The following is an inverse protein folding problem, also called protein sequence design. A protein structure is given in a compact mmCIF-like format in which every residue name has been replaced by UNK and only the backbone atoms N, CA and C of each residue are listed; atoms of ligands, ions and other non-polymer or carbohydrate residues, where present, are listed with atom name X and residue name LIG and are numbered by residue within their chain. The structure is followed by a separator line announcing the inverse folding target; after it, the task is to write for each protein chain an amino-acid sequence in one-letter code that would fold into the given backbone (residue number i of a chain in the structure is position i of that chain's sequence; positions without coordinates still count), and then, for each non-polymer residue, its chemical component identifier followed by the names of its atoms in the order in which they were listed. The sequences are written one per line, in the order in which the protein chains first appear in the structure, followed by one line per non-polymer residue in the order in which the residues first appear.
data_IF_983440233661
#
_entry.id   IF_983440233661
#
_cell.length_a   1.000
_cell.length_b   1.000
_cell.length_c   1.000
_cell.angle_alpha   90.00
_cell.angle_beta   90.00
_cell.angle_gamma   90.00
#
_symmetry.space_group_name_H-M   'P 1'
#
loop_
_entity.id
_entity.type
_entity.pdbx_description
1 polymer ?
#
# COMPACT_ATOMS: atom_id res chain seq x y z
N UNK A 1 17.97 -4.26 5.64
CA UNK A 1 17.36 -3.47 6.06
C UNK A 1 15.86 -3.69 6.98
N UNK A 2 15.56 -2.84 7.88
CA UNK A 2 14.44 -3.06 8.79
C UNK A 2 12.73 -2.57 8.42
N UNK A 3 12.39 -3.76 7.90
CA UNK A 3 11.21 -3.46 8.39
C UNK A 3 9.88 -2.97 9.57
N UNK A 4 9.52 -2.51 10.30
CA UNK A 4 8.10 -2.31 11.20
C UNK A 4 6.86 -2.41 10.80
N UNK A 5 6.12 -3.46 11.08
CA UNK A 5 4.85 -4.09 10.53
C UNK A 5 3.95 -3.78 11.73
N UNK A 6 2.81 -2.72 11.57
CA UNK A 6 2.00 -2.14 12.54
C UNK A 6 0.39 -3.55 12.64
N UNK A 7 0.51 -3.79 13.77
CA UNK A 7 -0.22 -4.79 14.28
C UNK A 7 -1.60 -4.20 15.11
N UNK A 8 -2.70 -4.29 14.31
CA UNK A 8 -4.08 -3.60 14.78
C UNK A 8 -4.54 -4.52 15.16
N UNK A 9 -5.84 -4.60 16.45
CA UNK A 9 -6.97 -5.46 16.52
C UNK A 9 -7.64 -5.64 14.77
N UNK A 10 -7.57 -6.88 14.73
CA UNK A 10 -7.96 -7.08 13.34
C UNK A 10 -7.41 -7.02 12.49
N UNK A 11 -6.42 -6.60 11.99
CA UNK A 11 -5.34 -7.29 11.41
C UNK A 11 -5.42 -8.16 10.82
N UNK A 12 -5.32 -8.87 10.07
CA UNK A 12 -5.19 -10.21 9.06
C UNK A 12 -4.11 -10.23 8.13
N UNK A 13 -3.24 -9.29 7.59
CA UNK A 13 -2.63 -9.92 6.50
C UNK A 13 -1.17 -9.25 7.06
N UNK A 14 -1.01 -9.03 8.46
CA UNK A 14 0.25 -8.48 9.18
C UNK A 14 1.59 -9.38 9.12
N UNK A 15 0.95 -10.55 9.47
CA UNK A 15 2.02 -12.10 9.44
C UNK A 15 2.24 -12.37 8.18
N UNK A 16 1.06 -12.17 6.94
CA UNK A 16 1.63 -12.08 5.62
C UNK A 16 2.90 -11.00 4.77
N UNK A 17 2.62 -9.71 5.77
CA UNK A 17 3.47 -8.77 5.16
C UNK A 17 4.96 -9.16 5.58
N UNK A 18 4.53 -9.80 7.35
CA UNK A 18 6.21 -10.03 7.92
C UNK A 18 7.18 -11.43 7.07
N UNK A 19 6.04 -12.27 7.04
CA UNK A 19 6.76 -13.20 6.31
C UNK A 19 7.53 -12.81 4.81
N UNK A 20 6.58 -11.88 4.28
CA UNK A 20 7.18 -11.74 3.27
C UNK A 20 8.37 -10.85 3.33
N UNK A 21 8.25 -9.89 4.26
CA UNK A 21 9.85 -8.87 4.62
C UNK A 21 10.31 -10.12 5.17
N UNK A 22 10.71 -11.00 6.00
CA UNK A 22 11.15 -11.78 6.64
C UNK A 22 11.95 -13.00 5.91
N UNK A 23 10.89 -13.62 5.26
CA UNK A 23 11.56 -14.72 5.10
C UNK A 23 11.54 -14.64 3.61
N UNK A 24 10.70 -14.23 2.61
CA UNK A 24 10.90 -14.02 1.07
C UNK A 24 11.99 -13.44 0.62
N UNK A 25 12.10 -12.26 1.55
CA UNK A 25 13.04 -11.25 1.17
C UNK A 25 14.25 -10.96 2.23
N UNK A 26 14.17 -11.98 2.88
CA UNK A 26 15.69 -12.20 4.01
C UNK A 26 15.78 -11.08 4.84
N UNK A 27 15.20 -9.68 5.38
CA UNK A 27 15.49 -8.82 5.72
C UNK A 27 14.88 -8.97 7.56
N UNK A 28 15.28 -8.10 8.02
CA UNK A 28 14.88 -7.63 9.19
C UNK A 28 13.34 -7.74 9.61
N UNK A 29 12.24 -7.91 10.23
CA UNK A 29 11.13 -7.58 9.92
C UNK A 29 10.56 -7.62 12.16
N UNK A 30 9.53 -6.52 12.38
CA UNK A 30 9.49 -6.33 13.82
C UNK A 30 7.71 -6.19 13.74
N UNK A 31 6.88 -7.15 13.91
CA UNK A 31 5.26 -7.04 14.82
C UNK A 31 5.55 -5.90 15.51
N UNK A 32 4.88 -4.66 15.82
CA UNK A 32 4.50 -3.40 16.30
C UNK A 32 3.00 -3.37 16.55
N UNK A 33 3.06 -3.18 18.05
CA UNK A 33 1.55 -3.22 18.24
C UNK A 33 1.45 -2.02 18.45
N UNK A 34 -0.07 -1.50 17.71
CA UNK A 34 -0.90 -0.38 17.26
C UNK A 34 -0.93 0.66 18.95
N UNK A 35 -0.36 -0.04 19.83
CA UNK A 35 0.01 1.13 21.50
C UNK A 35 0.90 1.44 21.77
N UNK A 36 1.89 0.78 20.73
CA UNK A 36 3.53 0.98 21.26
C UNK A 36 3.64 2.28 20.41
N UNK A 37 4.59 3.17 21.05
CA UNK A 37 5.22 4.59 20.03
C UNK A 37 6.42 4.62 19.38
N UNK A 38 6.87 3.37 19.76
CA UNK A 38 8.70 3.01 19.08
C UNK A 38 8.23 2.30 17.74
N UNK A 39 9.04 2.53 16.21
CA UNK A 39 8.78 2.11 15.31
C UNK A 39 9.91 0.87 15.38
N UNK A 40 10.78 0.38 16.04
CA UNK A 40 12.21 -0.36 16.73
C UNK A 40 13.13 0.56 15.22
N UNK A 41 13.80 1.03 15.31
CA UNK A 41 14.48 1.88 14.45
C UNK A 41 14.48 1.17 13.14
N UNK A 42 13.09 1.55 12.43
CA UNK A 42 12.68 0.59 11.52
C UNK A 42 13.40 1.60 10.05
N UNK A 43 13.66 0.89 9.05
CA UNK A 43 14.07 2.31 7.71
C UNK A 43 12.76 2.04 6.92
N UNK A 44 11.59 1.07 6.96
CA UNK A 44 10.46 1.28 6.49
C UNK A 44 9.07 0.22 7.44
N UNK A 45 8.12 1.21 7.13
CA UNK A 45 6.93 0.79 8.03
C UNK A 45 6.10 0.15 6.45
N UNK A 46 5.24 -0.83 7.54
CA UNK A 46 3.64 -1.55 6.63
C UNK A 46 2.65 -1.16 7.77
N UNK A 47 1.91 -0.35 6.61
CA UNK A 47 0.19 -0.93 7.42
C UNK A 47 -0.45 -1.92 6.75
N UNK A 48 -0.60 -3.19 7.85
CA UNK A 48 -1.28 -4.24 6.59
C UNK A 48 -2.53 -4.30 6.56
N UNK A 49 -3.07 -5.01 5.55
CA UNK A 49 -4.46 -4.90 5.35
C UNK A 49 -4.90 -5.65 6.43
N UNK A 50 -6.40 -6.07 6.47
CA UNK A 50 -7.44 -6.57 7.36
C UNK A 50 -8.52 -5.60 7.79
N UNK A 51 -8.91 -6.25 9.10
CA UNK A 51 -10.28 -4.72 9.60
C UNK A 51 -10.00 -4.52 11.07
N UNK A 52 -9.13 -3.55 10.74
CA UNK A 52 -8.64 -2.70 11.91
C UNK A 52 -9.99 -2.06 12.87
N UNK A 53 -9.98 -2.81 14.28
CA UNK A 53 -11.03 -2.51 15.16
C UNK A 53 -12.66 -2.88 14.82
N UNK A 54 -12.28 -3.79 13.49
CA UNK A 54 -13.67 -4.19 13.19
C UNK A 54 -14.21 -3.18 11.53
N UNK A 55 -13.25 -2.67 11.51
CA UNK A 55 -13.64 -1.18 10.52
C UNK A 55 -15.03 -0.33 11.18
N UNK A 56 -14.81 -0.63 12.61
CA UNK A 56 -16.86 0.32 13.44
C UNK A 56 -16.29 1.49 12.46
N UNK A 57 -17.42 2.03 12.16
CA UNK A 57 -17.40 3.74 11.70
C UNK A 57 -17.37 3.44 10.35
N UNK A 58 -16.57 3.18 10.11
CA UNK A 58 -15.47 3.35 8.63
C UNK A 58 -14.67 2.86 8.70
N UNK A 59 -13.84 2.22 7.11
CA UNK A 59 -12.28 1.04 7.47
C UNK A 59 -11.18 2.36 7.69
N UNK A 60 -10.60 2.00 8.74
CA UNK A 60 -9.52 2.85 9.07
C UNK A 60 -10.01 4.01 9.95
N UNK A 61 -11.22 4.18 10.37
CA UNK A 61 -11.44 5.33 11.44
C UNK A 61 -10.86 5.16 12.53
N UNK A 62 -10.94 4.28 13.41
CA UNK A 62 -10.75 4.09 14.55
C UNK A 62 -8.52 3.99 14.50
N UNK A 63 -8.62 3.08 13.37
CA UNK A 63 -6.81 3.04 14.05
C UNK A 63 -5.99 3.87 13.98
N UNK A 64 -6.46 5.03 12.93
CA UNK A 64 -6.04 6.66 12.74
C UNK A 64 -5.62 7.04 13.75
N UNK A 65 -6.16 6.71 15.24
CA UNK A 65 -5.90 6.90 16.35
C UNK A 65 -5.12 6.58 17.27
N UNK A 66 -4.32 5.28 16.75
CA UNK A 66 -4.17 4.67 17.73
C UNK A 66 -2.58 5.19 17.97
N UNK A 67 -1.64 4.60 19.16
CA UNK A 67 -0.99 6.02 19.19
C UNK A 67 0.39 5.43 18.46
N UNK A 68 0.33 4.14 17.84
CA UNK A 68 1.73 4.05 16.64
C UNK A 68 1.56 5.13 15.70
N UNK A 69 0.28 5.75 15.64
CA UNK A 69 -0.20 6.62 14.28
C UNK A 69 0.71 7.59 14.45
N UNK A 70 0.78 8.22 15.44
CA UNK A 70 1.99 9.67 15.59
C UNK A 70 3.54 8.66 15.19
N UNK A 71 4.07 8.46 15.48
CA UNK A 71 5.39 7.80 15.09
C UNK A 71 5.04 7.44 13.70
N UNK A 72 4.11 6.86 12.77
CA UNK A 72 4.19 6.75 11.85
C UNK A 72 4.65 7.82 11.08
N UNK A 73 3.46 9.06 11.27
CA UNK A 73 3.44 10.54 10.90
C UNK A 73 4.67 10.94 11.20
N UNK A 74 5.38 10.91 11.85
CA UNK A 74 6.28 11.71 11.91
C UNK A 74 7.83 11.06 11.42
N UNK A 75 8.21 9.51 11.17
CA UNK A 75 8.49 8.54 10.42
C UNK A 75 8.24 9.21 9.50
N UNK A 76 7.26 9.60 8.87
CA UNK A 76 6.65 9.82 7.29
C UNK A 76 7.33 11.29 6.98
N UNK A 77 6.86 12.34 7.84
CA UNK A 77 7.29 13.42 7.87
C UNK A 77 8.93 13.90 7.65
N UNK A 78 9.67 12.54 8.24
CA UNK A 78 11.51 13.00 8.24
C UNK A 78 11.87 12.47 6.96
N UNK A 79 10.85 11.89 5.59
CA UNK A 79 11.00 11.41 4.58
C UNK A 79 11.29 9.56 4.55
N UNK A 80 10.88 9.07 5.94
CA UNK A 80 10.81 7.37 5.97
C UNK A 80 9.60 6.99 5.53
N UNK A 81 10.12 5.37 4.23
CA UNK A 81 9.35 5.27 3.72
C UNK A 81 8.06 4.43 4.10
N UNK A 82 6.91 4.70 3.93
CA UNK A 82 5.26 4.07 4.49
C UNK A 82 4.66 3.58 3.47
N UNK A 83 3.89 2.18 3.63
CA UNK A 83 3.26 1.62 2.63
C UNK A 83 2.18 0.92 3.78
N UNK A 84 1.15 1.14 3.31
CA UNK A 84 -0.52 0.61 3.20
C UNK A 84 -0.92 -0.34 2.39
N UNK A 85 -1.30 -1.07 2.84
CA UNK A 85 -1.96 -2.11 2.49
C UNK A 85 -3.01 -2.34 2.12
N UNK A 86 -4.28 -2.54 1.77
CA UNK A 86 -5.29 -2.46 1.16
C UNK A 86 -6.35 -1.59 2.58
N UNK A 87 -6.69 -2.35 3.45
CA UNK A 87 -7.04 -1.40 5.43
C UNK A 87 -5.96 -0.61 5.49
N UNK A 88 -4.58 -1.16 5.60
CA UNK A 88 -3.53 0.09 5.88
C UNK A 88 -3.82 1.05 4.74
N UNK A 89 -4.08 0.93 3.84
CA UNK A 89 -4.37 2.14 3.03
C UNK A 89 -5.22 3.00 3.45
N UNK A 90 -6.89 2.40 3.90
CA UNK A 90 -7.46 2.98 4.29
C UNK A 90 -7.47 4.02 5.71
N UNK A 91 -6.51 3.31 6.23
CA UNK A 91 -6.14 3.94 7.63
C UNK A 91 -4.90 5.39 7.33
N UNK A 92 -4.09 5.12 5.86
CA UNK A 92 -3.40 6.64 6.04
C UNK A 92 -4.22 7.36 4.83
N UNK A 93 -5.16 7.13 4.71
CA UNK A 93 -6.25 8.08 3.85
C UNK A 93 -7.30 8.35 5.19
N UNK A 94 -7.40 8.21 6.07
CA UNK A 94 -7.89 8.67 7.01
C UNK A 94 -7.23 9.90 8.45
N UNK A 95 -5.88 9.13 8.21
CA UNK A 95 -5.03 9.88 8.74
C UNK A 95 -4.36 11.37 8.37
N UNK A 96 -5.19 11.72 6.92
CA UNK A 96 -4.41 12.42 6.09
C UNK A 96 -2.95 12.61 5.63
N UNK A 97 -2.51 11.03 5.54
CA UNK A 97 -0.96 11.19 4.93
C UNK A 97 -1.16 10.74 3.67
N UNK A 98 -2.38 10.34 3.20
CA UNK A 98 -2.59 10.51 1.52
C UNK A 98 -3.96 11.10 1.15
N UNK A 99 -4.34 11.97 0.36
CA UNK A 99 -5.17 12.41 -0.48
C UNK A 99 -6.51 11.28 -0.67
N UNK A 100 -7.54 12.24 -0.59
CA UNK A 100 -8.99 11.14 -1.00
C UNK A 100 -9.77 10.16 0.04
N UNK A 101 -10.54 8.84 -0.23
CA UNK A 101 -10.68 8.90 0.64
C UNK A 101 -11.46 6.99 0.01
N UNK A 102 -11.86 6.21 0.95
CA UNK A 102 -12.15 4.87 0.51
C UNK A 102 -13.49 4.81 0.79
N UNK A 103 -14.62 4.30 -0.31
CA UNK A 103 -16.03 4.30 0.29
C UNK A 103 -16.15 2.30 -0.82
N UNK A 104 -17.37 2.22 -0.32
CA UNK A 104 -17.80 0.85 -1.00
C UNK A 104 -17.83 0.86 -2.25
N UNK A 105 -17.07 -0.98 -3.01
CA UNK A 105 -17.30 -1.08 -4.20
C UNK A 105 -18.45 -1.09 -4.63
N UNK A 106 -18.40 -0.30 -6.07
CA UNK A 106 -19.87 -0.05 -6.78
C UNK A 106 -20.84 -1.21 -6.93
N UNK A 107 -20.62 -2.10 -7.17
CA UNK A 107 -21.68 -3.43 -6.81
C UNK A 107 -21.89 -3.96 -5.80
N UNK A 108 -21.72 -3.17 -4.72
CA UNK A 108 -21.42 -3.42 -2.92
C UNK A 108 -21.45 -4.95 -2.68
N UNK A 109 -20.27 -5.29 -3.58
CA UNK A 109 -20.04 -6.45 -2.88
C UNK A 109 -18.25 -6.92 -2.50
N UNK A 110 -18.47 -7.92 -1.86
CA UNK A 110 -16.66 -8.81 -1.52
C UNK A 110 -16.20 -8.97 -2.70
N UNK A 111 -15.36 -7.83 -3.21
CA UNK A 111 -14.56 -8.89 -4.19
C UNK A 111 -13.35 -9.52 -3.62
N UNK A 112 -12.90 -11.14 -4.10
CA UNK A 112 -11.58 -11.55 -3.51
C UNK A 112 -11.29 -12.06 -4.93
N UNK A 113 -10.28 -11.77 -5.59
CA UNK A 113 -9.57 -12.28 -6.51
C UNK A 113 -8.07 -11.80 -7.20
N UNK A 114 -7.80 -12.10 -8.30
CA UNK A 114 -5.89 -12.18 -8.52
C UNK A 114 -6.97 -10.64 -9.85
N UNK A 115 -6.06 -9.87 -9.79
CA UNK A 115 -6.30 -8.72 -10.95
C UNK A 115 -4.56 -8.16 -11.19
N UNK A 116 -4.75 -7.66 -13.00
CA UNK A 116 -3.77 -6.63 -12.92
C UNK A 116 -3.53 -5.67 -12.58
N UNK A 117 -2.25 -5.27 -12.49
CA UNK A 117 -2.31 -3.78 -12.32
C UNK A 117 -1.18 -3.17 -12.64
N UNK A 118 -1.45 -2.12 -13.37
CA UNK A 118 0.14 -1.63 -14.13
C UNK A 118 0.70 -0.43 -13.72
N UNK A 119 2.17 -0.56 -13.23
CA UNK A 119 2.88 0.54 -12.35
C UNK A 119 2.91 2.02 -13.09
N UNK A 120 2.28 3.45 -12.77
CA UNK A 120 2.25 4.08 -13.64
C UNK A 120 3.23 5.01 -13.23
N UNK A 121 4.08 4.63 -11.99
CA UNK A 121 5.48 5.68 -11.62
C UNK A 121 6.61 4.18 -11.37
N UNK A 122 7.32 5.02 -11.21
CA UNK A 122 8.43 3.81 -10.41
C UNK A 122 9.65 4.53 -9.57
N UNK A 123 9.34 5.50 -9.44
CA UNK A 123 9.98 7.21 -8.71
C UNK A 123 9.80 6.91 -7.29
N UNK A 124 8.99 6.12 -6.51
CA UNK A 124 8.87 5.68 -5.14
C UNK A 124 9.49 4.40 -4.30
N UNK A 125 9.69 4.55 -2.98
CA UNK A 125 10.80 3.39 -2.47
C UNK A 125 9.83 1.75 -2.69
N UNK A 126 8.20 2.03 -3.21
CA UNK A 126 7.89 1.11 -3.24
C UNK A 126 7.59 0.04 -4.88
N UNK A 127 8.46 1.45 -5.83
CA UNK A 127 7.98 1.30 -7.32
C UNK A 127 9.66 1.09 -7.87
N UNK A 128 10.84 1.31 -7.58
CA UNK A 128 11.89 1.91 -7.78
C UNK A 128 12.33 0.58 -8.56
N UNK A 129 12.21 -0.77 -8.17
CA UNK A 129 12.41 -2.02 -8.81
C UNK A 129 11.64 -2.38 -10.04
N UNK A 130 10.30 -1.54 -10.03
CA UNK A 130 9.30 -2.02 -11.36
C UNK A 130 10.08 -0.93 -12.33
N UNK A 131 9.24 -1.82 -13.98
CA UNK A 131 9.58 -0.91 -15.30
C UNK A 131 8.05 -0.39 -15.09
N UNK A 132 8.25 0.54 -16.14
CA UNK A 132 7.52 1.57 -16.17
C UNK A 132 6.50 0.91 -16.92
N UNK A 133 4.92 1.15 -16.91
CA UNK A 133 3.65 -0.35 -17.51
C UNK A 133 3.83 -1.31 -17.15
N UNK A 134 4.68 -1.91 -16.25
CA UNK A 134 4.89 -2.96 -16.02
C UNK A 134 3.39 -3.56 -15.68
N UNK A 135 2.73 -4.77 -15.89
CA UNK A 135 1.56 -5.45 -15.08
C UNK A 135 2.19 -6.19 -14.29
N UNK A 136 1.53 -6.26 -12.82
CA UNK A 136 1.61 -6.82 -12.13
C UNK A 136 0.15 -7.69 -11.23
N UNK A 137 0.05 -9.20 -11.17
CA UNK A 137 -1.10 -9.71 -10.67
C UNK A 137 -1.11 -9.76 -9.41
N UNK A 138 -1.96 -9.12 -8.78
CA UNK A 138 -1.88 -9.05 -7.68
C UNK A 138 -3.22 -9.40 -6.85
N UNK A 139 -3.50 -10.22 -5.58
CA UNK A 139 -4.84 -10.41 -4.84
C UNK A 139 -4.94 -8.91 -4.38
N UNK A 140 -6.44 -8.63 -4.68
CA UNK A 140 -7.54 -8.24 -3.74
C UNK A 140 -8.44 -9.01 -2.82
N UNK A 141 -8.61 -8.20 -1.64
CA UNK A 141 -9.73 -8.98 -0.75
C UNK A 141 -10.65 -7.96 -0.22
N UNK A 142 -11.60 -7.44 -0.43
CA UNK A 142 -12.33 -6.14 0.30
C UNK A 142 -13.79 -5.84 -0.26
N UNK A 143 -14.26 -4.92 0.45
CA UNK A 143 -15.71 -4.45 0.61
C UNK A 143 -15.73 -3.08 0.14
N UNK A 144 -14.95 -2.27 0.14
CA UNK A 144 -14.64 -1.04 0.42
C UNK A 144 -13.08 -1.13 0.27
N UNK A 145 -12.95 -0.88 -1.26
CA UNK A 145 -11.68 -0.85 -1.88
C UNK A 145 -12.16 0.56 -3.17
N UNK A 146 -13.00 1.26 -3.64
CA UNK A 146 -13.25 2.24 -4.09
C UNK A 146 -12.51 3.81 -4.26
N UNK A 147 -11.64 4.06 -4.46
CA UNK A 147 -10.98 4.96 -4.25
C UNK A 147 -11.61 6.27 -4.91
N UNK A 148 -12.54 7.01 -3.58
CA UNK A 148 -12.86 8.75 -4.60
C UNK A 148 -11.85 9.26 -3.95
N UNK A 149 -11.85 10.32 -4.75
CA UNK A 149 -11.63 12.19 -4.42
C UNK A 149 -12.22 13.10 -5.50
N UNK A 150 -12.53 14.06 -4.71
CA UNK A 150 -13.31 15.58 -5.36
C UNK A 150 -12.50 15.93 -6.57
N UNK A 151 -12.70 16.56 -7.68
CA UNK A 151 -12.14 16.24 -8.96
C UNK A 151 -10.78 17.43 -8.97
N UNK A 152 -10.77 18.17 -8.29
CA UNK A 152 -9.81 18.86 -8.21
C UNK A 152 -8.66 18.37 -7.39
N UNK A 153 -8.69 17.44 -6.50
CA UNK A 153 -7.87 16.48 -6.22
C UNK A 153 -7.60 15.42 -7.15
N UNK A 154 -8.47 15.03 -7.87
CA UNK A 154 -8.14 13.97 -8.97
C UNK A 154 -7.00 14.31 -10.29
N UNK A 155 -7.31 16.16 -10.24
CA UNK A 155 -6.48 16.46 -11.38
C UNK A 155 -5.03 16.80 -10.76
N UNK A 156 -5.10 17.17 -9.50
CA UNK A 156 -3.51 17.56 -8.82
C UNK A 156 -2.99 15.93 -8.29
N UNK A 157 -3.71 14.71 -8.28
CA UNK A 157 -2.92 13.43 -8.57
C UNK A 157 -2.62 13.10 -9.88
N UNK A 158 -2.95 13.47 -10.98
CA UNK A 158 -2.54 13.36 -12.01
C UNK A 158 -1.21 14.47 -12.60
N UNK A 159 -1.96 15.61 -12.61
CA UNK A 159 -1.01 16.43 -12.81
C UNK A 159 0.80 15.91 -11.76
N UNK A 160 0.12 15.68 -10.72
CA UNK A 160 1.85 15.55 -9.91
C UNK A 160 2.51 14.27 -9.97
N UNK A 161 1.63 13.21 -10.73
CA UNK A 161 2.13 11.97 -11.21
C UNK A 161 1.82 11.23 -9.69
N UNK A 162 1.85 11.34 -8.69
CA UNK A 162 0.79 10.63 -7.84
C UNK A 162 0.07 9.33 -7.95
N UNK A 163 -0.51 9.13 -9.04
CA UNK A 163 -1.03 7.36 -9.26
C UNK A 163 -0.04 6.76 -9.42
N UNK A 164 -0.06 5.72 -8.72
CA UNK A 164 1.22 5.13 -8.93
C UNK A 164 0.91 3.64 -9.56
N UNK A 165 -0.81 2.98 -9.37
CA UNK A 165 -1.08 2.18 -9.53
C UNK A 165 -2.66 2.15 -10.35
N UNK A 166 -2.99 1.32 -11.35
CA UNK A 166 -4.14 1.23 -11.77
C UNK A 166 -4.46 -0.06 -12.06
N UNK A 167 -5.96 -0.51 -12.11
CA UNK A 167 -6.20 -1.31 -12.82
C UNK A 167 -6.44 -1.79 -14.13
N UNK A 168 -6.21 -2.74 -14.67
CA UNK A 168 -6.01 -2.64 -16.19
C UNK A 168 -6.11 -3.97 -16.76
N UNK A 169 -6.62 -4.45 -17.90
CA UNK A 169 -6.30 -5.55 -18.44
C UNK A 169 -4.89 -6.46 -18.56
N UNK A 170 -4.98 -7.67 -18.72
CA UNK A 170 -3.92 -8.28 -18.56
C UNK A 170 -2.68 -7.71 -19.89
N UNK A 171 -3.18 -7.30 -20.75
CA UNK A 171 -2.49 -6.34 -21.44
C UNK A 171 -2.48 -5.26 -20.86
N UNK A 172 -2.48 -4.40 -20.06
CA UNK A 172 -2.55 -2.95 -19.72
C UNK A 172 -2.86 -1.94 -20.25
N UNK A 173 -4.54 -2.46 -20.71
CA UNK A 173 -5.45 -1.60 -20.97
C UNK A 173 -5.90 -0.87 -20.07
N UNK A 174 -5.90 0.18 -19.75
CA UNK A 174 -7.28 1.24 -18.68
C UNK A 174 -8.69 1.22 -19.22
N UNK A 175 -9.65 0.40 -18.61
CA UNK A 175 -11.08 0.59 -18.49
C UNK A 175 -11.96 0.20 -18.13
N UNK A 176 -13.50 0.84 -18.01
CA UNK A 176 -13.97 0.71 -16.81
C UNK A 176 -14.16 -0.93 -16.54
N UNK A 177 -13.82 -1.48 -17.60
CA UNK A 177 -14.58 -3.16 -17.75
C UNK A 177 -13.13 -3.93 -16.66
N UNK A 178 -12.22 -3.37 -16.88
CA UNK A 178 -10.78 -3.61 -15.99
C UNK A 178 -10.45 -3.49 -14.45
N UNK A 179 -11.86 -2.57 -14.33
CA UNK A 179 -12.05 -2.29 -12.78
C UNK A 179 -12.72 -2.90 -11.99
N UNK A 180 -12.12 -3.31 -10.81
CA UNK A 180 -13.11 -4.35 -10.44
C UNK A 180 -13.86 -4.17 -8.63
N UNK A 181 -14.09 -2.69 -8.74
CA UNK A 181 -14.64 -2.13 -7.27
C UNK A 181 -15.12 -0.45 -7.80
N UNK A 182 -14.44 -0.01 -9.02
CA UNK A 182 -15.53 1.17 -9.32
C UNK A 182 -14.28 2.76 -8.76
N UNK A 183 -13.29 2.47 -8.79
CA UNK A 183 -12.00 2.89 -8.62
C UNK A 183 -12.21 3.98 -9.35
N UNK A 184 -12.37 5.68 -8.85
CA UNK A 184 -11.75 6.69 -9.90
C UNK A 184 -11.03 6.72 -10.95
N UNK A 185 -10.51 7.37 -11.86
CA UNK A 185 -9.28 6.52 -12.59
C UNK A 185 -9.21 4.93 -13.01
N UNK A 186 -9.49 4.22 -12.44
CA UNK A 186 -9.11 3.06 -12.34
C UNK A 186 -7.83 2.75 -11.23
N UNK A 187 -7.73 4.03 -10.70
CA UNK A 187 -7.09 4.21 -9.63
C UNK A 187 -6.96 2.88 -8.17
N UNK A 188 -5.62 1.90 -8.65
CA UNK A 188 -5.41 1.12 -7.82
C UNK A 188 -4.49 1.43 -6.30
N UNK A 189 -3.54 2.39 -6.72
CA UNK A 189 -2.48 3.03 -5.60
C UNK A 189 -2.24 4.36 -5.61
N UNK A 190 -1.72 5.38 -4.65
CA UNK A 190 -1.31 6.49 -4.95
C UNK A 190 0.10 6.52 -3.74
N UNK A 191 0.92 8.04 -4.57
CA UNK A 191 1.69 8.29 -3.61
C UNK A 191 1.22 9.29 -3.01
N UNK A 192 2.37 10.06 -1.68
CA UNK A 192 2.09 11.62 -1.38
C UNK A 192 2.85 12.30 -2.10
N UNK A 193 2.89 13.69 -2.08
CA UNK A 193 3.47 14.66 -2.65
C UNK A 193 5.14 14.32 -2.69
N UNK A 194 6.06 13.81 -1.33
CA UNK A 194 6.86 13.59 -1.35
C UNK A 194 7.39 11.85 -1.59
N UNK A 195 6.56 11.41 -2.28
CA UNK A 195 6.90 10.49 -2.64
C UNK A 195 7.07 8.48 -1.58
N UNK A 196 7.20 9.02 -0.17
CA UNK A 196 8.07 8.33 0.27
C UNK A 196 6.65 7.53 1.07
N UNK A 197 5.43 7.87 1.21
CA UNK A 197 3.84 7.06 1.59
C UNK A 197 2.99 6.61 0.20
N UNK A 198 3.15 5.31 0.37
CA UNK A 198 2.30 4.71 -0.84
C UNK A 198 1.45 3.59 -0.48
N UNK A 199 0.05 3.99 -0.73
CA UNK A 199 -1.11 2.96 -0.20
C UNK A 199 -1.33 2.34 -1.86
N UNK A 200 -1.60 1.54 -1.60
CA UNK A 200 -2.25 0.17 -2.40
C UNK A 200 -3.20 -0.75 -2.43
N UNK A 201 -4.36 -0.77 -2.68
CA UNK A 201 -5.91 -2.22 -2.37
C UNK A 201 -5.41 -3.28 -2.92
N UNK A 202 -4.94 -3.61 -3.77
CA UNK A 202 -3.71 -4.90 -3.89
C UNK A 202 -3.09 -5.43 -2.73
N UNK A 203 -2.57 -6.72 -2.93
CA UNK A 203 -2.12 -7.31 -1.77
C UNK A 203 -0.82 -7.58 -2.65
N UNK A 204 0.48 -6.84 -2.34
CA UNK A 204 1.27 -7.68 -2.90
C UNK A 204 2.26 -8.76 -1.89
N UNK A 205 2.26 -8.30 -0.74
CA UNK A 205 2.90 -9.69 0.55
C UNK A 205 2.32 -11.09 0.15
N UNK A 206 0.83 -10.99 -0.45
CA UNK A 206 0.03 -12.29 -0.91
C UNK A 206 0.62 -12.71 -1.95
N UNK A 207 1.34 -11.90 -2.54
CA UNK A 207 1.82 -12.13 -4.44
C UNK A 207 3.56 -12.47 -4.23
N UNK A 208 4.15 -12.87 -2.97
CA UNK A 208 5.17 -12.48 -2.26
C UNK A 208 6.22 -14.00 -3.48
N UNK A 209 5.40 -15.16 -3.86
CA UNK A 209 5.97 -16.36 -3.74
C UNK A 209 4.79 -16.86 -5.01
N UNK A 210 5.59 -17.13 -5.95
CA UNK A 210 4.97 -17.87 -7.20
C UNK A 210 4.02 -19.10 -6.75
N UNK A 211 4.32 -19.70 -5.30
CA UNK A 211 3.46 -20.72 -4.89
C UNK A 211 1.84 -20.08 -4.00
N UNK A 212 1.84 -18.93 -3.88
CA UNK A 212 0.69 -17.98 -3.79
C UNK A 212 -0.49 -17.63 -4.91
N UNK A 213 0.20 -18.38 -6.12
CA UNK A 213 -0.49 -18.25 -7.14
C UNK A 213 0.26 -17.03 -8.36
N UNK A 214 0.78 -16.16 -7.42
CA UNK A 214 1.54 -15.08 -8.04
C UNK A 214 2.84 -14.53 -7.17
N UNK A 215 4.21 -14.24 -8.08
CA UNK A 215 5.17 -13.62 -7.60
C UNK A 215 5.84 -12.49 -7.77
N UNK A 216 4.64 -11.61 -8.07
CA UNK A 216 4.67 -10.20 -8.94
C UNK A 216 4.10 -9.08 -7.83
N UNK A 217 3.87 -9.33 -6.70
CA UNK A 217 4.29 -8.39 -5.47
C UNK A 217 5.13 -8.60 -5.24
N UNK A 218 6.35 -9.48 -5.33
CA UNK A 218 7.43 -9.48 -4.35
C UNK A 218 8.53 -8.29 -4.96
N UNK A 219 8.72 -7.63 -6.14
CA UNK A 219 8.84 -6.38 -7.06
C UNK A 219 8.27 -5.70 -5.50
N UNK A 220 7.03 -5.06 -5.39
CA UNK A 220 6.87 -4.47 -4.82
C UNK A 220 8.00 -4.03 -3.53
N UNK A 221 8.33 -4.69 -2.36
CA UNK A 221 8.24 -4.94 -1.34
C UNK A 221 10.15 -5.39 -1.71
N UNK A 222 10.35 -5.74 -2.68
CA UNK A 222 11.93 -5.47 -2.52
C UNK A 222 12.66 -4.07 -3.14
N UNK A 223 11.42 -3.35 -4.23
CA UNK A 223 11.98 -1.94 -4.10
C UNK A 223 11.93 -0.96 -3.03
N UNK A 224 11.82 -1.52 -1.80
CA UNK A 224 12.22 -0.96 -0.55
C UNK A 224 13.52 -0.92 -0.37
N UNK A 225 13.92 -2.16 -0.47
CA UNK A 225 15.48 -2.61 -0.10
C UNK A 225 16.33 -1.89 -1.16
N UNK A 226 15.95 -1.92 -2.05
CA UNK A 226 16.70 -1.31 -3.52
C UNK A 226 16.38 0.02 -3.15
N UNK A 227 15.65 0.77 -2.73
CA UNK A 227 15.59 2.40 -2.63
C UNK A 227 16.76 2.50 -1.37
N UNK A 228 16.68 2.04 -0.32
CA UNK A 228 17.36 2.21 1.25
C UNK A 228 19.35 1.92 0.78
N UNK A 229 19.35 0.66 0.25
CA UNK A 229 20.40 0.72 -0.63
C UNK A 229 21.17 1.89 -1.34
N UNK A 230 20.60 2.26 -2.08
CA UNK A 230 20.74 3.71 -3.06
C UNK A 230 20.69 4.56 -2.00
N UNK A 231 20.67 4.59 -1.06
CA UNK A 231 20.75 5.95 -0.29
C UNK A 231 22.15 6.24 0.70
N UNK A 232 22.18 4.27 0.59
CA UNK A 232 23.39 4.18 1.86
C UNK A 232 24.53 4.67 1.08
N UNK A 233 24.60 4.12 -0.61
CA UNK A 233 25.45 4.31 -1.31
C UNK A 233 25.84 6.44 -1.69
N UNK A 234 24.56 6.85 -1.35
CA UNK A 234 24.66 8.47 -1.80
C UNK A 234 25.39 9.07 -0.48
N UNK A 235 25.44 8.55 0.75
CA UNK A 235 25.77 9.16 1.52
C UNK A 235 26.89 8.93 2.07
N UNK A 236 27.28 7.41 1.73
CA UNK A 236 28.88 6.87 1.68
C UNK A 236 30.09 7.62 1.21
#
# INVERSE_FOLDING_TARGET
MKFAVVVFPGSNSDYDAFYAASQVLGEHADLVWHKDTDLKDADAVILPGGFAHGDYLRTGAIARFSPIMSSVKTFADRGGPVLGICNGFQVLLEAGLLPGAMVRNDRIKFVSQIVPVRVEQTDTPFTIGCVSKQVLHLPIAHGEGNYYAPPEVLEQLEANRQVIFRYTSASGEIGAEWNPNGSLNGIAGICNSRRNVVGLMPHPERASESQLGSGDGRVVLASAVQWMNERVLRHA
#
